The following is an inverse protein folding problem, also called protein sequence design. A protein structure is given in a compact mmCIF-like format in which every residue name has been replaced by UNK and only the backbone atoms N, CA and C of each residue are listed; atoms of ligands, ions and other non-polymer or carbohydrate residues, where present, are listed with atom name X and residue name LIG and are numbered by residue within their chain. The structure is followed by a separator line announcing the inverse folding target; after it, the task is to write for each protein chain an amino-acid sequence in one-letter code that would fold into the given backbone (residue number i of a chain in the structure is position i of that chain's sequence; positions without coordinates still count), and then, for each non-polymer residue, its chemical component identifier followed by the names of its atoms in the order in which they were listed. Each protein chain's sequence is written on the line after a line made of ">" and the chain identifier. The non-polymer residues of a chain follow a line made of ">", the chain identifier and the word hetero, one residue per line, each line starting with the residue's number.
data_IF_977090709044
#
_entry.id   IF_977090709044
#
_cell.length_a   1.000
_cell.length_b   1.000
_cell.length_c   1.000
_cell.angle_alpha   90.00
_cell.angle_beta   90.00
_cell.angle_gamma   90.00
#
_symmetry.space_group_name_H-M   'P 1'
#
loop_
_entity.id
_entity.type
_entity.pdbx_description
1 polymer ?
#
# COMPACT_ATOMS: atom_id res chain seq x y z
N UNK A 1 -9.78 -83.03 -8.91
CA UNK A 1 -10.45 -81.37 -9.31
C UNK A 1 -9.59 -80.94 -8.02
N UNK A 2 -8.88 -79.85 -7.94
CA UNK A 2 -9.33 -78.60 -8.16
C UNK A 2 -8.86 -77.92 -9.41
N UNK A 3 -9.48 -76.73 -9.78
CA UNK A 3 -9.06 -75.59 -10.47
C UNK A 3 -7.89 -74.77 -10.40
N UNK A 4 -6.71 -74.63 -11.12
CA UNK A 4 -5.79 -73.34 -11.06
C UNK A 4 -6.56 -72.45 -11.57
N UNK A 5 -7.49 -70.91 -11.24
CA UNK A 5 -7.52 -70.25 -11.72
C UNK A 5 -6.06 -69.44 -11.55
N UNK A 6 -5.79 -68.76 -12.92
CA UNK A 6 -4.95 -67.92 -13.15
C UNK A 6 -5.56 -66.14 -12.94
N UNK A 7 -4.70 -65.37 -12.38
CA UNK A 7 -5.16 -63.71 -12.01
C UNK A 7 -3.83 -63.29 -12.78
N UNK A 8 -4.02 -62.29 -14.06
CA UNK A 8 -3.18 -61.42 -14.41
C UNK A 8 -3.67 -60.48 -13.93
N UNK A 9 -2.48 -59.72 -12.95
CA UNK A 9 -2.55 -58.47 -12.97
C UNK A 9 -2.11 -57.60 -14.03
N UNK A 10 -2.87 -57.21 -14.76
CA UNK A 10 -2.76 -56.06 -15.62
C UNK A 10 -2.42 -54.54 -14.74
N UNK A 11 -1.63 -53.99 -14.65
CA UNK A 11 -1.28 -52.51 -14.10
C UNK A 11 -1.06 -51.71 -14.71
N UNK A 12 -2.73 -51.23 -15.13
CA UNK A 12 -2.87 -50.09 -16.17
C UNK A 12 -2.12 -48.85 -15.19
N UNK A 13 -1.04 -48.28 -16.04
CA UNK A 13 -0.31 -46.72 -15.20
C UNK A 13 -1.16 -45.70 -16.24
N UNK A 14 -1.84 -45.16 -15.63
CA UNK A 14 -2.77 -43.88 -15.92
C UNK A 14 -1.92 -42.74 -15.85
N UNK A 15 -1.03 -42.50 -16.95
CA UNK A 15 -0.31 -41.54 -17.37
C UNK A 15 -0.93 -40.17 -16.66
N UNK A 16 -1.39 -40.20 -15.48
CA UNK A 16 -1.25 -38.02 -15.28
C UNK A 16 -0.23 -37.25 -15.89
N UNK A 17 -0.67 -36.37 -16.74
CA UNK A 17 0.32 -35.27 -17.21
C UNK A 17 0.28 -34.38 -16.53
N UNK A 18 1.03 -34.46 -15.38
CA UNK A 18 1.01 -33.34 -14.71
C UNK A 18 1.91 -31.77 -15.43
N UNK A 19 0.76 -31.31 -15.75
CA UNK A 19 1.04 -30.05 -15.70
C UNK A 19 1.86 -29.05 -15.25
N UNK A 20 3.03 -28.81 -16.06
CA UNK A 20 3.51 -27.66 -14.54
C UNK A 20 3.20 -26.34 -14.04
N UNK A 21 3.34 -26.64 -12.83
CA UNK A 21 2.66 -25.38 -12.74
C UNK A 21 4.04 -24.20 -12.54
N UNK A 22 3.87 -23.47 -13.31
CA UNK A 22 4.99 -22.95 -13.63
C UNK A 22 5.28 -22.08 -12.10
N UNK A 23 6.27 -21.72 -11.21
CA UNK A 23 6.33 -21.40 -10.06
C UNK A 23 6.33 -19.75 -10.03
N UNK A 24 5.47 -19.03 -9.71
CA UNK A 24 5.60 -17.49 -10.05
C UNK A 24 6.32 -16.39 -8.84
N UNK A 25 6.72 -15.10 -9.25
CA UNK A 25 7.39 -14.40 -8.12
C UNK A 25 6.84 -13.89 -7.49
N UNK A 26 6.19 -13.60 -6.31
CA UNK A 26 5.28 -13.28 -5.71
C UNK A 26 5.65 -11.46 -5.37
N UNK A 27 7.18 -11.49 -5.34
CA UNK A 27 7.86 -9.98 -5.57
C UNK A 27 7.68 -9.02 -6.43
N UNK A 28 7.43 -9.50 -8.09
CA UNK A 28 7.89 -8.62 -9.33
C UNK A 28 6.13 -9.24 -9.62
N UNK A 29 5.89 -7.79 -10.21
CA UNK A 29 4.67 -7.76 -10.59
C UNK A 29 4.74 -6.63 -11.81
N UNK A 30 4.37 -7.09 -13.03
CA UNK A 30 4.28 -6.49 -13.99
C UNK A 30 3.40 -6.52 -14.71
N UNK A 31 2.45 -5.22 -15.32
CA UNK A 31 1.40 -4.88 -16.01
C UNK A 31 1.96 -5.72 -17.42
N UNK A 32 0.97 -6.60 -17.80
CA UNK A 32 0.96 -7.03 -19.27
C UNK A 32 0.04 -6.01 -20.22
N UNK A 33 0.68 -5.44 -21.26
CA UNK A 33 -0.38 -5.47 -22.35
C UNK A 33 -1.07 -5.95 -22.77
N UNK A 34 -2.45 -5.77 -22.80
CA UNK A 34 -3.33 -7.22 -23.19
C UNK A 34 -4.55 -6.35 -23.60
N UNK A 35 -5.55 -6.60 -24.25
CA UNK A 35 -6.89 -6.57 -24.59
C UNK A 35 -7.93 -6.25 -22.81
N UNK A 36 -7.97 -5.24 -22.35
CA UNK A 36 -8.75 -5.03 -20.86
C UNK A 36 -10.51 -5.38 -21.64
N UNK A 37 -11.04 -6.25 -21.40
CA UNK A 37 -12.31 -6.08 -21.66
C UNK A 37 -13.69 -5.21 -20.86
N UNK A 38 -13.22 -4.46 -19.48
CA UNK A 38 -14.09 -3.77 -19.05
C UNK A 38 -13.12 -2.61 -18.18
N UNK A 39 -13.27 -1.43 -18.06
CA UNK A 39 -12.97 -0.72 -16.89
C UNK A 39 -13.90 -0.04 -16.37
N UNK A 40 -13.51 0.16 -15.16
CA UNK A 40 -14.48 1.13 -14.18
C UNK A 40 -13.36 2.38 -13.87
N UNK A 41 -14.56 2.86 -12.77
CA UNK A 41 -14.16 4.15 -12.33
C UNK A 41 -12.57 4.08 -11.31
N UNK A 42 -13.03 2.87 -10.65
CA UNK A 42 -12.07 2.75 -9.19
C UNK A 42 -11.02 2.47 -10.16
N UNK A 43 -11.19 1.48 -11.20
CA UNK A 43 -9.52 1.18 -11.79
C UNK A 43 -8.62 2.33 -12.10
N UNK A 44 -9.40 3.47 -12.58
CA UNK A 44 -8.82 4.98 -13.15
C UNK A 44 -8.40 5.53 -11.66
N UNK A 45 -9.23 5.46 -10.38
CA UNK A 45 -8.51 5.80 -9.49
C UNK A 45 -6.86 5.35 -9.15
N UNK A 46 -7.04 3.83 -8.97
CA UNK A 46 -5.71 2.87 -8.81
C UNK A 46 -4.62 3.26 -9.99
N UNK A 47 -5.10 3.67 -11.09
CA UNK A 47 -4.06 4.32 -12.59
C UNK A 47 -3.33 5.31 -12.62
N UNK A 48 -4.46 6.48 -11.66
CA UNK A 48 -3.82 7.59 -11.45
C UNK A 48 -3.05 7.64 -10.46
N UNK A 49 -3.39 6.79 -8.78
CA UNK A 49 -2.68 6.77 -7.78
C UNK A 49 -1.13 5.93 -8.27
N UNK A 50 -1.49 5.54 -8.58
CA UNK A 50 0.09 4.29 -9.31
C UNK A 50 0.84 5.23 -10.11
N UNK A 51 0.36 6.14 -11.05
CA UNK A 51 0.96 6.78 -12.19
C UNK A 51 1.63 8.10 -11.44
N UNK A 52 0.67 8.94 -10.94
CA UNK A 52 0.80 10.33 -10.40
C UNK A 52 1.93 9.84 -9.13
N UNK A 53 3.07 10.72 -8.86
CA UNK A 53 3.94 10.95 -8.16
C UNK A 53 3.25 12.39 -7.54
N UNK A 54 3.27 12.11 -6.09
CA UNK A 54 2.81 13.62 -5.39
C UNK A 54 4.37 13.26 -4.62
N UNK A 55 5.09 14.30 -5.29
CA UNK A 55 6.45 15.90 -4.69
C UNK A 55 6.28 16.19 -3.49
N UNK A 56 4.78 17.04 -3.98
CA UNK A 56 4.43 18.37 -2.69
C UNK A 56 3.20 18.67 -2.65
N UNK A 57 2.71 19.40 -1.70
CA UNK A 57 1.36 19.59 -1.68
C UNK A 57 0.47 20.29 -2.71
N UNK A 58 1.35 20.83 -3.37
CA UNK A 58 0.81 21.60 -4.60
C UNK A 58 0.58 20.91 -5.65
N UNK A 59 1.16 19.66 -5.75
CA UNK A 59 1.04 18.80 -6.83
C UNK A 59 -0.41 17.56 -6.26
N UNK A 60 -1.07 18.05 -5.66
CA UNK A 60 -2.28 17.52 -4.86
C UNK A 60 -3.74 18.04 -5.78
N UNK A 61 -4.20 16.91 -6.63
CA UNK A 61 -5.04 17.34 -7.35
C UNK A 61 -6.41 17.93 -6.47
N UNK A 62 -6.86 19.08 -6.78
CA UNK A 62 -8.17 19.23 -5.82
C UNK A 62 -9.49 18.96 -6.41
N UNK A 63 -9.56 18.46 -7.69
CA UNK A 63 -10.41 17.95 -8.13
C UNK A 63 -10.39 16.87 -9.54
N UNK A 64 -10.78 15.86 -9.97
CA UNK A 64 -10.73 14.51 -10.41
C UNK A 64 -11.21 14.50 -11.88
N UNK A 65 -11.22 14.38 -13.04
CA UNK A 65 -12.21 14.17 -13.85
C UNK A 65 -11.23 12.95 -14.74
N UNK A 66 -12.68 12.00 -14.65
CA UNK A 66 -12.44 10.52 -15.18
C UNK A 66 -13.56 10.25 -16.41
N UNK A 67 -13.28 9.34 -17.34
CA UNK A 67 -13.01 9.72 -18.50
C UNK A 67 -13.24 8.07 -18.83
N UNK A 68 -14.40 7.37 -19.54
CA UNK A 68 -14.24 5.89 -20.07
C UNK A 68 -14.85 5.80 -21.60
N UNK A 69 -14.32 5.71 -22.47
CA UNK A 69 -14.87 5.51 -24.03
C UNK A 69 -14.65 3.88 -24.08
N UNK A 70 -16.11 3.30 -24.63
CA UNK A 70 -15.62 2.19 -24.76
C UNK A 70 -16.72 1.93 -26.24
N UNK A 71 -17.42 0.86 -26.92
CA UNK A 71 -17.81 0.70 -27.59
C UNK A 71 -20.07 1.05 -27.78
N UNK A 72 -20.32 1.28 -26.43
CA UNK A 72 -21.25 1.56 -25.34
C UNK A 72 -21.31 3.53 -25.56
N UNK A 73 -19.96 4.08 -25.62
CA UNK A 73 -19.91 5.33 -25.80
C UNK A 73 -19.07 5.97 -24.46
N UNK A 74 -19.11 7.36 -24.49
CA UNK A 74 -18.14 7.87 -23.51
C UNK A 74 -19.44 7.65 -22.46
N UNK A 75 -18.96 7.52 -20.95
CA UNK A 75 -19.06 7.39 -19.65
C UNK A 75 -17.61 8.74 -18.96
N UNK A 76 -17.99 9.74 -18.15
CA UNK A 76 -17.71 10.61 -17.19
C UNK A 76 -17.95 10.68 -15.62
N UNK A 77 -17.28 10.62 -14.92
CA UNK A 77 -17.17 10.67 -13.67
C UNK A 77 -16.31 11.99 -13.35
N UNK A 78 -17.43 13.14 -12.07
CA UNK A 78 -16.21 14.31 -11.39
C UNK A 78 -16.26 13.81 -10.09
N UNK A 79 -15.04 14.09 -9.26
CA UNK A 79 -14.86 13.53 -8.15
C UNK A 79 -14.76 15.32 -7.47
N UNK A 80 -14.94 15.82 -6.44
CA UNK A 80 -14.62 16.59 -5.74
C UNK A 80 -14.20 16.99 -4.25
N UNK A 81 -13.94 17.65 -3.47
CA UNK A 81 -13.65 17.83 -1.77
C UNK A 81 -15.35 17.69 -0.98
N UNK A 82 -15.88 17.98 -1.87
CA UNK A 82 -17.14 18.60 -0.75
C UNK A 82 -18.71 17.60 -0.94
N UNK A 83 -17.93 16.63 -1.60
CA UNK A 83 -18.95 15.04 -1.87
C UNK A 83 -18.25 14.29 -0.37
N UNK A 84 -19.35 14.17 0.33
CA UNK A 84 -18.97 13.00 1.61
C UNK A 84 -19.25 12.13 1.09
N UNK A 85 -17.75 11.11 1.62
CA UNK A 85 -17.32 9.95 0.93
C UNK A 85 -18.13 8.39 1.87
N UNK A 86 -19.15 8.20 1.35
CA UNK A 86 -19.71 6.73 1.98
C UNK A 86 -19.38 5.73 1.49
N UNK A 87 -19.07 5.94 0.21
CA UNK A 87 -18.76 4.35 -0.41
C UNK A 87 -17.23 4.58 -0.80
N UNK A 88 -16.70 3.25 -1.10
CA UNK A 88 -14.72 3.23 -1.52
C UNK A 88 -14.39 3.50 -2.65
N UNK A 89 -15.58 3.77 -3.36
CA UNK A 89 -14.91 5.30 -4.81
C UNK A 89 -14.29 5.90 -4.66
N UNK A 90 -15.35 6.86 -3.66
CA UNK A 90 -15.29 8.47 -2.94
C UNK A 90 -14.04 8.30 -1.94
N UNK A 91 -13.89 7.61 -1.32
CA UNK A 91 -12.60 7.38 -0.51
C UNK A 91 -10.82 7.52 -1.22
N UNK A 92 -11.52 6.06 -2.01
CA UNK A 92 -10.18 6.54 -3.25
C UNK A 92 -9.97 7.71 -4.15
N UNK A 93 -10.88 8.53 -4.44
CA UNK A 93 -10.93 9.92 -4.87
C UNK A 93 -10.51 10.72 -4.22
N UNK A 94 -11.05 10.70 -2.59
CA UNK A 94 -10.39 11.74 -1.82
C UNK A 94 -8.94 11.72 -1.01
N UNK A 95 -9.09 10.35 -1.38
CA UNK A 95 -7.62 10.11 -1.19
C UNK A 95 -6.18 10.09 -2.24
N UNK A 96 -6.72 10.39 -3.57
CA UNK A 96 -6.30 11.17 -4.70
C UNK A 96 -6.26 12.46 -4.18
N UNK A 97 -6.75 13.12 -3.33
CA UNK A 97 -6.96 14.66 -3.34
C UNK A 97 -6.73 15.12 -2.20
N UNK A 98 -6.09 14.36 -1.00
CA UNK A 98 -5.25 14.86 0.49
C UNK A 98 -4.73 13.80 0.63
N UNK A 99 -3.17 14.38 1.37
CA UNK A 99 -2.61 13.68 2.12
C UNK A 99 -2.73 13.14 3.64
N UNK A 100 -4.29 13.84 3.95
CA UNK A 100 -4.99 13.44 5.29
C UNK A 100 -5.36 12.04 5.07
N UNK A 101 -4.68 11.07 5.79
CA UNK A 101 -4.99 9.65 5.92
C UNK A 101 -6.23 9.46 7.30
N UNK A 102 -6.44 10.01 8.03
CA UNK A 102 -7.69 10.29 9.10
C UNK A 102 -8.72 10.44 8.49
N UNK A 103 -8.82 11.51 7.59
CA UNK A 103 -9.66 12.24 6.44
C UNK A 103 -10.38 10.97 6.01
N UNK A 104 -9.56 10.10 5.58
CA UNK A 104 -9.83 9.20 4.54
C UNK A 104 -10.89 7.96 5.26
N UNK A 105 -9.39 7.40 6.14
CA UNK A 105 -9.51 6.00 6.58
C UNK A 105 -9.85 5.94 8.24
N UNK A 106 -9.90 6.72 8.92
CA UNK A 106 -10.14 7.06 10.20
C UNK A 106 -11.67 6.74 10.42
N UNK A 107 -12.65 6.41 9.72
CA UNK A 107 -13.88 5.51 9.65
C UNK A 107 -13.54 4.18 9.51
N UNK A 108 -12.45 3.87 8.67
CA UNK A 108 -12.33 2.66 8.66
C UNK A 108 -11.49 1.79 9.18
N UNK A 109 -10.75 2.71 10.29
CA UNK A 109 -9.84 2.52 11.24
C UNK A 109 -10.04 2.37 12.54
N UNK A 110 -11.53 2.95 12.79
CA UNK A 110 -12.17 3.65 14.18
C UNK A 110 -11.85 2.78 15.21
N UNK A 111 -12.20 1.68 14.84
CA UNK A 111 -12.41 0.29 16.31
C UNK A 111 -10.69 0.21 16.86
N UNK A 112 -9.81 0.27 15.27
CA UNK A 112 -8.50 -0.39 15.39
C UNK A 112 -7.78 1.26 16.48
N UNK A 113 -8.23 1.91 16.21
CA UNK A 113 -7.88 3.90 16.87
C UNK A 113 -8.45 3.23 18.26
N UNK A 114 -9.80 2.99 18.32
CA UNK A 114 -10.14 2.97 19.52
C UNK A 114 -9.91 1.94 20.80
N UNK A 115 -9.33 0.94 20.23
CA UNK A 115 -8.84 -0.16 20.71
C UNK A 115 -7.45 0.16 20.98
N UNK A 116 -6.78 0.79 19.94
CA UNK A 116 -5.06 1.13 20.52
C UNK A 116 -5.34 1.94 21.52
N UNK A 117 -6.21 3.31 21.82
CA UNK A 117 -6.25 4.31 22.44
C UNK A 117 -6.36 3.44 23.99
N UNK A 118 -7.40 2.37 24.03
CA UNK A 118 -8.08 1.84 25.44
C UNK A 118 -6.68 1.41 25.85
N UNK A 119 -5.68 0.71 24.73
CA UNK A 119 -4.01 -0.08 25.02
C UNK A 119 -3.45 0.66 25.72
N UNK A 120 -3.43 2.09 25.05
CA UNK A 120 -2.45 2.93 25.31
C UNK A 120 -2.48 3.23 27.39
N UNK A 121 -4.23 3.34 27.67
CA UNK A 121 -4.40 3.92 29.02
C UNK A 121 -4.13 2.67 29.67
N UNK A 122 -4.19 1.61 29.19
CA UNK A 122 -4.09 0.07 30.32
C UNK A 122 -2.34 0.15 30.33
N UNK A 123 -1.67 0.36 29.24
CA UNK A 123 0.01 0.74 29.42
C UNK A 123 0.59 1.09 30.51
N UNK A 124 0.10 2.89 30.11
CA UNK A 124 0.41 3.72 31.34
C UNK A 124 -0.06 3.48 32.47
N UNK A 125 -1.25 2.53 33.20
CA UNK A 125 -1.35 2.24 34.27
C UNK A 125 -0.90 0.98 34.71
N UNK A 126 -0.35 0.21 33.81
CA UNK A 126 0.75 -1.15 34.49
C UNK A 126 1.85 -0.79 34.39
N UNK A 127 2.57 0.27 33.62
CA UNK A 127 3.88 0.57 33.79
C UNK A 127 3.94 1.67 35.10
N UNK A 128 3.85 0.95 36.06
CA UNK A 128 3.66 1.92 37.43
C UNK A 128 5.04 1.74 38.11
N UNK A 129 6.61 1.80 37.79
CA UNK A 129 7.86 1.30 38.38
C UNK A 129 8.08 2.76 39.48
N UNK A 130 8.20 2.66 40.55
CA UNK A 130 8.69 3.97 41.55
C UNK A 130 10.03 4.31 41.07
N UNK A 131 9.45 6.09 40.89
CA UNK A 131 10.45 6.76 40.67
C UNK A 131 10.65 7.05 39.06
N UNK A 132 9.89 6.41 38.16
CA UNK A 132 9.72 6.33 36.81
C UNK A 132 8.31 6.99 36.53
N UNK A 133 8.62 7.84 35.47
CA UNK A 133 7.26 8.57 34.55
C UNK A 133 7.33 7.45 32.97
N UNK A 134 6.01 7.18 32.68
CA UNK A 134 5.64 7.44 31.26
C UNK A 134 5.43 8.62 30.87
N UNK A 135 5.70 9.08 29.62
CA UNK A 135 5.51 9.39 28.82
C UNK A 135 4.91 9.39 27.16
N UNK A 136 3.43 9.59 26.95
CA UNK A 136 3.32 9.54 25.09
C UNK A 136 3.97 11.03 24.25
N UNK A 137 4.99 10.95 23.75
CA UNK A 137 5.77 11.72 22.55
C UNK A 137 5.17 12.24 21.76
N UNK A 138 4.52 10.97 21.05
CA UNK A 138 4.02 10.74 19.88
C UNK A 138 3.35 10.27 19.39
N UNK A 139 1.94 10.62 19.45
CA UNK A 139 1.01 9.48 18.54
C UNK A 139 0.61 9.34 17.25
N UNK A 140 0.13 11.17 16.80
CA UNK A 140 -0.20 11.18 15.12
C UNK A 140 0.89 12.11 14.49
N UNK A 141 0.76 11.67 13.51
CA UNK A 141 1.82 11.89 12.50
C UNK A 141 1.52 12.38 11.04
N UNK A 142 1.09 13.49 10.68
CA UNK A 142 0.87 14.29 9.22
C UNK A 142 2.00 13.24 8.36
N UNK A 143 1.29 12.98 6.65
CA UNK A 143 2.35 12.43 6.07
C UNK A 143 3.70 13.04 5.39
N UNK A 144 3.21 14.70 5.07
CA UNK A 144 4.62 15.60 4.93
C UNK A 144 5.68 15.30 6.09
N UNK A 145 5.36 14.87 7.57
CA UNK A 145 6.28 14.52 8.41
C UNK A 145 7.02 13.40 8.38
N UNK A 146 5.77 12.24 7.51
CA UNK A 146 6.98 11.17 7.64
C UNK A 146 7.63 10.95 6.78
N UNK A 147 7.19 11.58 5.20
CA UNK A 147 8.13 11.69 4.42
C UNK A 147 9.44 12.64 4.64
N UNK A 148 9.43 13.80 5.35
CA UNK A 148 10.48 14.57 6.13
C UNK A 148 11.53 13.75 7.03
N UNK A 149 11.20 12.72 8.13
CA UNK A 149 11.81 11.57 9.02
C UNK A 149 12.48 10.28 7.67
N UNK A 150 11.83 10.11 6.88
CA UNK A 150 12.22 9.13 5.68
C UNK A 150 13.44 9.72 4.87
N UNK A 151 13.26 10.95 4.36
CA UNK A 151 13.92 11.34 3.52
C UNK A 151 15.57 11.64 4.48
N UNK A 152 15.81 12.05 5.84
CA UNK A 152 16.43 12.08 6.75
C UNK A 152 16.97 10.87 7.31
N UNK A 153 16.57 9.35 7.13
CA UNK A 153 16.93 8.47 7.36
C UNK A 153 16.86 8.49 9.02
N UNK A 154 15.64 8.93 9.42
CA UNK A 154 14.97 8.82 10.72
C UNK A 154 13.72 8.07 10.74
N UNK A 155 13.52 7.69 9.43
CA UNK A 155 12.22 6.45 9.61
C UNK A 155 12.38 5.36 8.39
N UNK A 156 12.18 4.23 8.48
CA UNK A 156 12.55 3.29 7.50
C UNK A 156 11.37 2.88 6.01
N UNK A 157 10.18 3.78 6.42
CA UNK A 157 9.12 3.85 5.80
C UNK A 157 8.54 4.89 5.07
N UNK A 158 8.04 4.76 4.44
CA UNK A 158 7.43 6.45 3.57
C UNK A 158 6.00 6.29 4.13
N UNK A 159 5.36 5.29 4.55
CA UNK A 159 4.08 5.36 5.69
C UNK A 159 4.33 4.42 6.78
N UNK A 160 3.78 5.00 7.78
CA UNK A 160 3.74 4.29 8.89
C UNK A 160 2.49 4.34 9.74
N UNK A 161 2.73 3.68 10.77
CA UNK A 161 1.45 3.39 12.15
C UNK A 161 0.75 4.63 12.40
N UNK A 162 2.22 5.45 12.72
CA UNK A 162 1.48 6.55 13.00
C UNK A 162 0.45 7.22 12.18
N UNK A 163 0.70 7.58 11.03
CA UNK A 163 0.18 8.20 10.12
C UNK A 163 -1.70 8.15 9.96
N UNK A 164 -1.67 6.92 10.80
CA UNK A 164 -2.90 5.89 11.10
C UNK A 164 -3.27 6.23 12.40
N UNK A 165 -3.04 6.95 13.43
CA UNK A 165 -3.01 6.72 14.59
C UNK A 165 -3.08 5.35 15.36
N UNK A 166 -2.65 4.55 15.15
CA UNK A 166 -1.81 3.40 14.90
C UNK A 166 -0.46 2.85 15.88
N UNK A 167 -0.05 3.76 16.43
CA UNK A 167 1.48 3.97 16.75
C UNK A 167 1.47 4.92 17.90
N UNK A 168 2.14 4.97 18.59
CA UNK A 168 2.81 5.80 19.82
C UNK A 168 4.16 6.01 19.88
N UNK A 169 5.13 6.80 20.20
CA UNK A 169 6.48 7.09 20.72
C UNK A 169 6.31 7.17 22.25
N UNK A 170 7.00 6.79 23.02
CA UNK A 170 6.90 7.05 24.14
C UNK A 170 8.34 7.24 24.89
N UNK A 171 8.48 8.35 25.84
CA UNK A 171 9.52 8.68 26.74
C UNK A 171 9.68 8.44 27.97
N UNK A 172 10.93 7.89 28.67
CA UNK A 172 10.67 6.82 29.93
C UNK A 172 11.67 8.28 30.73
N UNK A 173 11.11 8.45 31.97
CA UNK A 173 11.44 9.80 32.49
C UNK A 173 11.75 9.60 34.15
N UNK A 174 13.53 9.88 34.77
CA UNK A 174 13.61 9.34 36.34
C UNK A 174 13.76 10.66 36.55
N UNK A 175 13.50 10.76 37.40
CA UNK A 175 13.65 12.78 38.48
C UNK A 175 13.61 13.50 37.11
N UNK A 176 12.71 13.57 36.67
CA UNK A 176 12.78 14.94 35.70
C UNK A 176 13.72 14.70 33.96
N UNK A 177 14.94 14.14 34.57
CA UNK A 177 15.60 13.61 33.02
C UNK A 177 14.50 12.17 31.73
N UNK A 178 15.28 12.70 30.59
CA UNK A 178 14.58 11.80 29.45
C UNK A 178 15.94 10.40 29.20
N UNK A 179 15.50 9.00 29.61
CA UNK A 179 16.20 8.29 29.83
C UNK A 179 15.96 7.84 27.77
N UNK A 180 17.07 8.14 27.45
CA UNK A 180 17.11 7.83 25.89
C UNK A 180 17.39 6.25 25.97
N UNK A 181 18.30 5.49 26.30
CA UNK A 181 18.20 4.55 26.79
C UNK A 181 18.29 3.62 28.19
N UNK A 182 17.24 2.48 28.43
CA UNK A 182 16.83 2.34 30.05
C UNK A 182 16.39 0.80 29.58
N UNK A 183 17.00 -0.17 30.34
CA UNK A 183 16.32 -1.71 30.70
C UNK A 183 14.88 -1.53 30.87
N UNK A 184 14.50 -0.16 31.40
CA UNK A 184 12.99 0.49 31.15
C UNK A 184 12.12 0.16 29.94
N UNK A 185 12.76 0.35 28.83
CA UNK A 185 12.27 0.23 27.82
C UNK A 185 11.84 -1.65 27.27
N UNK A 186 12.80 -2.88 28.06
CA UNK A 186 12.75 -3.42 27.50
C UNK A 186 11.23 -4.47 28.73
N UNK A 187 11.10 -3.57 29.88
CA UNK A 187 9.51 -3.68 30.48
C UNK A 187 8.44 -3.16 30.16
N UNK A 188 8.82 -2.07 29.17
CA UNK A 188 7.72 -1.25 28.76
C UNK A 188 6.98 -2.35 27.68
N UNK A 189 8.09 -2.80 27.44
CA UNK A 189 7.78 -3.82 25.65
C UNK A 189 7.33 -4.76 25.93
N UNK A 190 7.94 -5.51 27.00
CA UNK A 190 7.05 -6.82 27.34
C UNK A 190 5.46 -6.62 27.92
N UNK A 191 5.30 -5.06 28.49
CA UNK A 191 4.05 -5.30 29.31
C UNK A 191 2.81 -4.51 28.05
N UNK A 192 3.78 -4.10 26.81
CA UNK A 192 2.87 -3.78 25.80
C UNK A 192 2.26 -4.85 25.21
N UNK A 193 3.33 -6.06 25.22
CA UNK A 193 3.00 -7.17 24.44
C UNK A 193 2.10 -8.39 25.08
N UNK A 194 2.15 -7.99 26.62
CA UNK A 194 1.13 -8.54 27.02
C UNK A 194 -0.14 -8.19 26.81
N UNK A 195 -0.44 -7.05 26.70
CA UNK A 195 -1.73 -6.09 26.16
C UNK A 195 -2.10 -6.40 24.78
N UNK A 196 -1.48 -7.01 24.26
CA UNK A 196 -1.41 -7.31 22.48
C UNK A 196 -1.22 -6.22 21.42
N UNK A 197 -0.35 -5.51 21.73
CA UNK A 197 0.82 -4.25 20.78
C UNK A 197 1.56 -4.82 20.49
N UNK A 198 2.73 -4.52 19.67
CA UNK A 198 3.98 -4.98 19.05
C UNK A 198 4.93 -4.26 19.81
N UNK A 199 6.15 -3.83 19.79
CA UNK A 199 7.05 -3.09 20.51
C UNK A 199 8.29 -2.51 19.50
N UNK A 200 8.87 -1.63 18.96
CA UNK A 200 9.86 -1.27 18.41
C UNK A 200 11.21 -1.98 18.69
N UNK A 201 11.37 -2.05 19.82
CA UNK A 201 12.61 -2.91 20.11
C UNK A 201 12.61 -4.05 19.24
N UNK A 202 11.70 -4.94 19.44
CA UNK A 202 11.95 -6.54 18.83
C UNK A 202 11.91 -6.16 16.63
N UNK A 203 12.16 -4.91 16.55
CA UNK A 203 11.88 -4.78 15.25
C UNK A 203 13.22 -4.96 14.26
N UNK A 204 13.89 -5.80 13.67
CA UNK A 204 15.40 -6.21 12.74
C UNK A 204 15.74 -5.16 12.18
N UNK A 205 16.72 -4.65 12.09
CA UNK A 205 17.43 -3.59 11.52
C UNK A 205 17.28 -2.24 11.59
N UNK A 206 16.14 -2.42 12.69
CA UNK A 206 15.98 -0.94 12.88
C UNK A 206 15.34 -0.84 14.09
N UNK A 207 16.20 -1.24 15.60
CA UNK A 207 14.84 -1.27 16.96
C UNK A 207 15.00 0.13 16.87
N UNK A 208 13.45 0.36 17.29
CA UNK A 208 13.42 1.56 17.71
C UNK A 208 12.30 0.87 19.79
N UNK A 209 13.48 1.09 20.43
CA UNK A 209 12.63 1.14 22.11
C UNK A 209 11.62 1.89 22.69
N UNK A 210 11.58 3.09 21.73
CA UNK A 210 10.68 3.97 21.76
C UNK A 210 9.11 4.19 21.41
N UNK A 211 9.26 2.87 20.66
CA UNK A 211 7.69 2.91 19.66
C UNK A 211 7.19 1.42 20.14
N UNK A 212 5.87 1.90 19.82
CA UNK A 212 4.50 0.60 20.05
C UNK A 212 3.60 1.22 18.99
N UNK A 213 2.76 0.05 18.46
CA UNK A 213 2.39 -0.10 17.51
C UNK A 213 1.41 -1.69 17.47
N UNK A 214 0.09 -0.70 17.32
CA UNK A 214 -1.46 -2.27 17.15
C UNK A 214 -0.97 -2.85 16.15
N UNK A 215 -0.25 -3.08 15.44
CA UNK A 215 0.08 -4.14 13.85
C UNK A 215 1.28 -4.30 13.63
N UNK A 216 1.91 -5.55 13.73
CA UNK A 216 3.20 -5.98 13.47
C UNK A 216 4.39 -5.39 11.96
N UNK A 217 3.31 -4.83 11.41
CA UNK A 217 4.16 -4.05 10.44
C UNK A 217 3.03 -3.76 9.10
N UNK A 218 3.71 -3.01 8.27
CA UNK A 218 2.40 -2.37 7.29
C UNK A 218 1.71 -3.40 6.37
N UNK A 219 2.60 -4.62 6.26
CA UNK A 219 2.05 -6.02 5.54
C UNK A 219 0.59 -6.57 6.26
N UNK A 220 0.81 -6.63 7.88
CA UNK A 220 0.02 -7.37 8.34
C UNK A 220 -1.54 -5.99 8.63
N UNK A 221 -1.04 -4.57 8.89
CA UNK A 221 -2.40 -3.97 8.32
C UNK A 221 -2.86 -3.93 7.34
N UNK A 222 -1.92 -3.81 5.98
CA UNK A 222 -3.29 -3.98 4.55
C UNK A 222 -3.96 -5.34 4.07
N UNK A 223 -3.23 -6.87 5.11
CA UNK A 223 -3.86 -7.48 5.26
C UNK A 223 -5.01 -8.11 5.72
N UNK A 224 -5.30 -7.03 6.79
CA UNK A 224 -6.61 -6.77 7.51
C UNK A 224 -7.44 -5.69 6.50
N UNK A 225 -6.82 -4.70 6.11
CA UNK A 225 -7.51 -3.80 5.39
C UNK A 225 -6.85 -3.51 4.35
N UNK A 226 -7.32 -4.63 3.04
CA UNK A 226 -6.70 -4.27 1.65
C UNK A 226 -7.07 -2.90 1.06
N UNK A 227 -8.00 -2.60 1.09
CA UNK A 227 -8.06 -0.79 0.69
C UNK A 227 -7.28 0.11 1.05
N UNK A 228 -6.30 -0.24 1.71
CA UNK A 228 -5.43 0.27 2.41
C UNK A 228 -3.95 0.27 1.40
N UNK A 229 -3.94 -0.74 0.52
CA UNK A 229 -3.37 -1.01 -0.10
C UNK A 229 -3.25 0.71 -1.73
N UNK A 230 -4.03 1.12 -1.37
CA UNK A 230 -4.07 2.15 -2.11
C UNK A 230 -3.45 3.65 -1.86
N UNK A 231 -3.19 3.63 -0.01
CA UNK A 231 -2.09 4.39 -0.08
C UNK A 231 -0.97 3.88 0.31
N UNK A 232 0.00 2.41 0.05
CA UNK A 232 1.05 1.80 0.12
C UNK A 232 2.02 2.16 -1.07
N UNK A 233 0.43 1.95 -2.39
CA UNK A 233 0.98 1.31 -3.62
C UNK A 233 1.78 2.71 -4.08
N UNK A 234 1.11 4.02 -3.51
CA UNK A 234 2.20 5.32 -4.00
C UNK A 234 3.81 5.13 -3.76
N UNK A 235 3.89 4.50 -2.79
CA UNK A 235 5.69 4.58 -2.73
C UNK A 235 5.97 3.06 -2.56
N UNK A 236 5.23 2.02 -3.41
CA UNK A 236 5.80 0.94 -3.33
C UNK A 236 7.44 1.19 -4.43
N UNK A 237 7.38 1.78 -5.15
CA UNK A 237 8.80 1.78 -6.15
C UNK A 237 10.32 2.32 -4.93
N UNK A 238 9.61 2.76 -3.85
CA UNK A 238 10.66 3.06 -2.77
C UNK A 238 10.84 2.00 -1.52
N UNK A 239 9.87 0.77 -1.50
CA UNK A 239 9.92 0.24 -0.77
C UNK A 239 10.79 -1.02 -1.49
N UNK A 240 10.35 -1.29 -3.05
CA UNK A 240 11.34 -2.07 -3.53
C UNK A 240 12.79 -1.62 -4.04
N UNK A 241 13.17 -0.67 -3.88
CA UNK A 241 14.22 0.24 -3.74
C UNK A 241 14.99 -0.49 -2.82
N UNK A 242 14.30 -0.36 -1.50
CA UNK A 242 15.32 -0.29 -0.33
C UNK A 242 15.40 -1.82 -0.25
N UNK A 243 14.33 -2.62 -0.54
CA UNK A 243 15.14 -3.92 -0.49
C UNK A 243 15.72 -4.39 -1.53
N UNK A 244 16.01 -4.30 -2.38
CA UNK A 244 16.81 -4.75 -3.77
C UNK A 244 18.44 -3.83 -3.30
N UNK A 245 18.36 -3.17 -2.77
CA UNK A 245 19.31 -2.22 -2.07
C UNK A 245 19.51 -2.91 -0.94
N UNK A 246 18.76 -3.59 0.01
CA UNK A 246 19.71 -4.69 1.29
C UNK A 246 20.29 -5.34 0.32
N UNK A 247 19.19 -6.67 -0.31
CA UNK A 247 19.64 -7.77 -0.75
C UNK A 247 21.00 -7.26 -1.78
N UNK A 248 21.49 -6.87 -2.02
CA UNK A 248 22.92 -5.66 -3.14
C UNK A 248 23.67 -5.98 -2.00
N UNK A 249 23.15 -5.87 -0.67
CA UNK A 249 24.41 -5.77 0.37
C UNK A 249 24.55 -6.74 1.29
N UNK A 250 23.93 -7.75 0.97
CA UNK A 250 23.35 -9.09 1.65
C UNK A 250 22.85 -9.16 3.04
N UNK A 251 21.72 -7.65 3.41
CA UNK A 251 20.83 -7.04 4.22
C UNK A 251 19.67 -8.05 3.95
N UNK A 252 19.09 -8.79 3.48
CA UNK A 252 17.91 -9.11 2.93
C UNK A 252 17.16 -9.61 4.73
N UNK A 253 17.54 -10.47 5.60
CA UNK A 253 16.75 -10.75 6.56
C UNK A 253 16.54 -9.28 7.48
N UNK A 254 17.67 -8.24 7.55
CA UNK A 254 17.38 -6.72 8.20
C UNK A 254 15.49 -6.58 7.66
N UNK A 255 15.04 -6.64 6.39
CA UNK A 255 14.03 -6.13 5.99
C UNK A 255 13.00 -6.93 5.80
N UNK A 256 12.87 -7.86 6.08
CA UNK A 256 11.93 -9.02 6.13
C UNK A 256 10.56 -8.40 5.86
N UNK A 257 10.09 -7.45 7.07
CA UNK A 257 9.08 -6.97 7.27
C UNK A 257 8.58 -6.07 5.64
N UNK A 258 9.77 -5.30 4.79
CA UNK A 258 9.49 -4.40 3.41
C UNK A 258 9.25 -5.43 2.78
N UNK A 259 9.79 -6.63 3.09
CA UNK A 259 9.34 -8.09 1.61
C UNK A 259 8.17 -8.33 1.74
N UNK A 260 7.42 -8.39 3.22
CA UNK A 260 6.46 -9.15 3.38
C UNK A 260 5.08 -7.78 2.71
N UNK A 261 5.26 -6.85 3.22
CA UNK A 261 4.65 -5.61 2.44
C UNK A 261 4.25 -5.50 0.67
N UNK A 262 5.46 -5.85 0.50
CA UNK A 262 5.59 -5.49 -1.09
C UNK A 262 4.91 -6.72 -1.71
N UNK A 263 4.98 -7.75 -1.06
CA UNK A 263 4.34 -9.09 -1.53
C UNK A 263 2.53 -8.67 -1.35
N UNK A 264 2.08 -8.17 -0.13
CA UNK A 264 0.56 -7.95 0.21
C UNK A 264 0.38 -6.70 -0.86
N UNK A 265 1.19 -6.41 -1.36
CA UNK A 265 0.53 -5.37 -2.34
C UNK A 265 0.36 -5.56 -3.67
N UNK A 266 1.49 -6.50 -4.25
CA UNK A 266 1.44 -7.34 -5.24
C UNK A 266 0.36 -8.12 -5.42
N UNK A 267 0.06 -8.85 -4.13
CA UNK A 267 -1.58 -9.58 -4.72
C UNK A 267 -2.94 -8.93 -4.61
N UNK A 268 -3.05 -7.92 -3.51
CA UNK A 268 -4.16 -6.80 -3.87
C UNK A 268 -4.09 -6.14 -5.07
N UNK A 269 -2.91 -5.94 -5.80
CA UNK A 269 -2.96 -5.75 -7.46
C UNK A 269 -2.65 -6.66 -8.74
N UNK A 270 -2.59 -8.16 -8.58
CA UNK A 270 -2.66 -9.13 -9.46
C UNK A 270 -4.05 -9.05 -9.69
N UNK A 271 -3.78 -9.55 -11.47
CA UNK A 271 -4.83 -9.83 -12.09
C UNK A 271 -6.30 -8.26 -11.91
N UNK A 272 -5.20 -7.25 -11.34
CA UNK A 272 -6.14 -6.15 -11.46
C UNK A 272 -5.64 -5.38 -13.03
N UNK A 273 -6.58 -4.55 -13.79
CA UNK A 273 -6.59 -3.57 -14.22
C UNK A 273 -5.54 -2.34 -14.04
N UNK A 274 -4.60 -2.29 -15.14
CA UNK A 274 -3.61 -1.29 -14.86
C UNK A 274 -3.15 -0.17 -15.90
N UNK A 275 -2.57 0.73 -16.17
CA UNK A 275 -1.64 1.83 -16.72
C UNK A 275 -0.42 1.09 -16.93
N UNK A 276 0.02 0.78 -18.26
CA UNK A 276 1.60 0.01 -18.48
C UNK A 276 2.51 0.97 -17.66
N UNK A 277 3.92 0.42 -17.41
CA UNK A 277 5.11 1.10 -16.66
C UNK A 277 5.56 2.19 -17.67
N UNK A 278 5.90 2.00 -18.80
CA UNK A 278 6.18 2.63 -19.88
C UNK A 278 5.02 3.96 -20.71
N UNK A 279 5.33 4.97 -20.71
CA UNK A 279 4.66 6.00 -22.01
C UNK A 279 4.74 5.62 -22.81
N UNK A 280 4.04 5.90 -23.72
CA UNK A 280 4.06 5.43 -25.64
C UNK A 280 3.62 7.15 -25.61
N UNK A 281 3.73 7.55 -26.84
CA UNK A 281 3.79 8.37 -27.89
C UNK A 281 2.00 8.67 -27.93
N UNK A 282 2.11 9.85 -28.49
CA UNK A 282 0.31 10.29 -28.17
C UNK A 282 -0.22 9.52 -29.56
N UNK A 283 -1.10 9.06 -29.24
CA UNK A 283 -2.02 8.59 -30.63
C UNK A 283 -2.33 9.36 -31.63
N UNK A 284 -2.23 8.70 -32.96
CA UNK A 284 -2.27 9.63 -33.94
C UNK A 284 -3.67 9.99 -34.96
N UNK A 285 -4.10 9.34 -33.48
CA UNK A 285 -5.83 9.43 -34.17
C UNK A 285 -6.68 11.19 -33.17
N UNK A 286 -5.55 11.49 -32.29
CA UNK A 286 -5.89 12.45 -31.37
C UNK A 286 -5.39 13.38 -32.29
N UNK A 287 -6.33 14.69 -32.18
CA UNK A 287 -5.83 15.54 -32.37
C UNK A 287 -5.46 16.93 -31.37
N UNK A 288 -4.93 18.18 -32.02
CA UNK A 288 -5.19 19.31 -30.70
C UNK A 288 -6.41 19.48 -29.89
N UNK A 289 -7.01 19.62 -30.80
CA UNK A 289 -8.75 19.98 -30.39
C UNK A 289 -8.52 18.95 -29.22
N UNK A 290 -8.34 17.62 -29.43
CA UNK A 290 -8.61 16.67 -28.53
C UNK A 290 -7.98 16.72 -26.80
N UNK A 291 -7.08 17.76 -26.95
CA UNK A 291 -6.67 17.97 -25.70
C UNK A 291 -7.02 19.66 -24.98
N UNK A 292 -8.14 20.15 -25.66
CA UNK A 292 -8.79 21.19 -25.11
C UNK A 292 -9.69 21.00 -23.53
N UNK A 293 -10.31 19.55 -23.90
CA UNK A 293 -11.44 18.80 -22.70
C UNK A 293 -10.91 19.07 -21.53
N UNK A 294 -9.11 18.81 -21.57
CA UNK A 294 -8.24 18.54 -20.25
C UNK A 294 -7.73 20.08 -19.68
N UNK A 295 -8.22 20.55 -20.54
CA UNK A 295 -8.52 22.53 -19.70
C UNK A 295 -9.59 22.87 -19.07
N UNK A 296 -9.40 23.27 -17.91
CA UNK A 296 -10.16 23.63 -17.05
C UNK A 296 -10.25 23.52 -15.40
N UNK A 297 -10.89 23.52 -14.46
CA UNK A 297 -10.79 23.50 -13.06
C UNK A 297 -9.97 22.41 -12.78
N UNK A 298 -10.21 21.07 -12.83
CA UNK A 298 -9.93 19.79 -12.66
C UNK A 298 -8.18 19.73 -12.93
N UNK A 299 -7.81 19.43 -11.98
CA UNK A 299 -5.81 19.52 -11.91
C UNK A 299 -5.56 17.81 -12.18
N UNK A 300 -6.40 16.77 -11.63
CA UNK A 300 -6.02 15.35 -12.34
C UNK A 300 -6.85 14.82 -13.38
N UNK A 301 -6.97 14.46 -14.41
CA UNK A 301 -7.62 13.54 -15.12
C UNK A 301 -7.53 11.98 -15.54
N UNK A 302 -8.46 11.29 -15.85
CA UNK A 302 -7.71 9.97 -16.65
C UNK A 302 -8.48 9.80 -17.59
N UNK A 303 -8.29 9.69 -18.59
CA UNK A 303 -9.62 9.54 -19.45
C UNK A 303 -8.83 7.89 -20.30
N UNK A 304 -9.58 6.99 -20.54
CA UNK A 304 -9.62 5.89 -20.81
C UNK A 304 -10.13 5.35 -22.48
N UNK A 305 -9.88 5.13 -23.53
CA UNK A 305 -9.92 4.72 -24.48
C UNK A 305 -9.60 2.95 -24.68
N UNK A 306 -10.93 2.48 -23.80
CA UNK A 306 -11.14 0.82 -24.08
C UNK A 306 -10.82 0.22 -25.58
N UNK A 307 -11.04 0.77 -25.96
CA UNK A 307 -11.10 -0.27 -27.49
C UNK A 307 -9.70 0.14 -27.92
N UNK A 308 -9.17 1.42 -28.02
CA UNK A 308 -7.79 1.44 -28.43
C UNK A 308 -6.82 1.14 -27.46
N UNK A 309 -6.81 0.42 -26.78
CA UNK A 309 -6.09 -0.14 -25.73
C UNK A 309 -4.88 0.86 -25.16
N UNK A 310 -5.54 2.28 -24.19
CA UNK A 310 -4.74 3.22 -24.04
C UNK A 310 -5.46 3.94 -22.97
N UNK A 311 -4.85 4.00 -21.62
CA UNK A 311 -5.31 5.34 -20.94
C UNK A 311 -4.42 6.73 -20.92
N UNK A 312 -4.80 7.72 -21.31
CA UNK A 312 -4.43 9.45 -20.82
C UNK A 312 -4.82 9.36 -19.58
N UNK A 313 -3.35 9.31 -18.90
CA UNK A 313 -3.61 10.67 -17.24
C UNK A 313 -2.46 11.51 -17.28
N UNK A 314 -3.12 12.60 -16.18
CA UNK A 314 -2.88 13.85 -16.75
C UNK A 314 -2.75 14.59 -15.03
N UNK A 315 -1.85 15.00 -14.37
CA UNK A 315 -1.81 15.77 -13.39
C UNK A 315 -1.24 16.97 -13.42
N UNK A 316 -1.63 18.48 -12.59
CA UNK A 316 -1.51 19.74 -13.13
C UNK A 316 -1.11 19.67 -14.47
N UNK A 317 0.13 20.41 -15.04
CA UNK A 317 0.27 20.80 -16.30
C UNK A 317 0.86 19.44 -17.45
N UNK A 318 1.26 18.21 -16.57
CA UNK A 318 1.89 16.91 -17.54
C UNK A 318 1.20 16.08 -17.42
N UNK A 319 0.81 15.58 -18.66
CA UNK A 319 -0.05 14.49 -19.21
C UNK A 319 0.65 13.39 -20.00
N UNK A 320 0.44 12.18 -19.58
CA UNK A 320 1.15 10.73 -20.45
C UNK A 320 0.15 9.71 -20.77
N UNK A 321 1.01 9.40 -22.01
CA UNK A 321 -0.63 8.25 -22.47
C UNK A 321 0.17 7.26 -21.95
N UNK A 322 -0.31 5.95 -21.76
CA UNK A 322 -0.09 4.63 -21.11
C UNK A 322 -0.85 3.83 -21.70
N UNK A 323 -0.50 2.20 -21.87
CA UNK A 323 -0.98 1.19 -22.60
C UNK A 323 -1.88 0.65 -21.58
N UNK A 324 -3.25 -0.10 -21.68
CA UNK A 324 -4.11 -0.85 -20.78
C UNK A 324 -3.10 -2.25 -20.51
N UNK A 325 -3.31 -2.74 -19.74
CA UNK A 325 -3.04 -4.02 -19.46
C UNK A 325 -3.31 -4.51 -17.86
N UNK A 326 -3.11 -5.77 -17.71
CA UNK A 326 -3.63 -6.56 -16.29
C UNK A 326 -2.27 -6.84 -15.69
N UNK A 327 -1.89 -7.08 -14.23
CA UNK A 327 -1.18 -7.29 -13.59
C UNK A 327 -0.93 -8.38 -13.37
N UNK A 328 0.16 -9.05 -13.32
CA UNK A 328 0.59 -10.55 -13.75
C UNK A 328 2.19 -10.57 -12.30
N UNK A 329 2.12 -11.77 -11.91
CA UNK A 329 3.87 -12.18 -11.62
C UNK A 329 4.10 -12.79 -12.43
N UNK A 330 5.72 -12.29 -12.40
CA UNK A 330 6.86 -12.33 -13.09
C UNK A 330 6.87 -14.08 -13.11
N UNK A 331 7.46 -15.07 -14.46
CA UNK A 331 7.51 -16.18 -13.74
C UNK A 331 8.95 -16.41 -13.16
N UNK A 332 9.22 -16.97 -12.26
CA UNK A 332 10.75 -17.84 -11.58
C UNK A 332 11.27 -17.73 -13.12
N UNK A 333 12.34 -17.49 -13.16
CA UNK A 333 13.66 -18.27 -14.04
C UNK A 333 13.95 -19.29 -13.30
#
# INVERSE_FOLDING_TARGET
>A
MPVKICLFFMLSFCSFAVYGVQETDSLQLNCQKQLVKSVNFQDLQWMFRERVRVESQDQIPTHLDFFIENASGLKSQNYSFDVASENKENLFALSNMTDDLLLVWGNTLAHEIENFNVLKDSLANVFNPRGYRLKFLQSERGLARQMDLFNRGRSMTALSMHNFNLAVDVGIYRRGRYLRRSNRYEILGRLAKNLGAFWGGDFVGFPDVGHIQAFSNGANLVQKFPELTFEYIRYKYLYEQNYASALARGQGDLVEDTRQLIMELNKNRAQKVCACQQAITIPKDLTAQWFEQFRGVSTGYVYVNQQAGWVYIKNGDSGYFYPLGIYSFATKN
#
